data_IF_381285549994
#
_entry.id   IF_381285549994
#
_cell.length_a   1.000
_cell.length_b   1.000
_cell.length_c   1.000
_cell.angle_alpha   90.00
_cell.angle_beta   90.00
_cell.angle_gamma   90.00
#
_symmetry.space_group_name_H-M   'P 1'
#
loop_
_entity.id
_entity.type
_entity.pdbx_description
1 polymer ?
#
# COMPACT_ATOMS: atom_id res chain seq x y z
N UNK A 1 -13.38 -13.70 -40.27
CA UNK A 1 -13.39 -15.00 -39.39
C UNK A 1 -14.61 -15.40 -39.22
N UNK A 2 -14.67 -17.12 -38.98
CA UNK A 2 -15.98 -17.61 -38.88
C UNK A 2 -16.42 -17.89 -37.23
N UNK A 3 -17.66 -17.62 -37.18
CA UNK A 3 -17.96 -17.90 -35.80
C UNK A 3 -17.16 -19.02 -34.80
N UNK A 4 -16.88 -19.95 -35.37
CA UNK A 4 -15.81 -20.94 -34.69
C UNK A 4 -15.11 -20.81 -34.33
N UNK A 5 -14.57 -20.00 -35.43
CA UNK A 5 -12.49 -19.26 -34.47
C UNK A 5 -12.87 -18.52 -33.96
N UNK A 6 -13.85 -17.73 -33.91
CA UNK A 6 -13.82 -17.01 -32.57
C UNK A 6 -14.60 -17.05 -31.43
N UNK A 7 -15.27 -18.56 -31.41
CA UNK A 7 -15.41 -19.12 -29.77
C UNK A 7 -14.47 -19.50 -28.89
N UNK A 8 -13.59 -20.39 -30.38
CA UNK A 8 -12.49 -21.00 -30.19
C UNK A 8 -11.19 -20.23 -29.11
N UNK A 9 -11.00 -19.06 -29.96
CA UNK A 9 -10.23 -17.93 -29.80
C UNK A 9 -10.80 -17.75 -27.61
N UNK A 10 -12.38 -16.72 -28.21
CA UNK A 10 -12.91 -16.91 -26.38
C UNK A 10 -12.51 -18.12 -25.71
N UNK A 11 -12.64 -19.14 -25.68
CA UNK A 11 -12.57 -20.28 -25.00
C UNK A 11 -11.23 -20.24 -24.44
N UNK A 12 -9.56 -19.95 -25.59
CA UNK A 12 -8.28 -19.67 -25.12
C UNK A 12 -7.86 -18.93 -24.05
N UNK A 13 -8.85 -17.65 -24.63
CA UNK A 13 -8.59 -16.38 -23.21
C UNK A 13 -9.17 -16.57 -22.23
N UNK A 14 -10.23 -17.37 -21.76
CA UNK A 14 -10.49 -17.63 -20.76
C UNK A 14 -10.30 -18.64 -20.07
N UNK A 15 -9.89 -19.51 -19.95
CA UNK A 15 -8.47 -20.58 -19.44
C UNK A 15 -7.49 -20.12 -19.40
N UNK A 16 -6.88 -19.27 -20.30
CA UNK A 16 -5.75 -18.14 -20.01
C UNK A 16 -5.47 -17.24 -19.06
N UNK A 17 -6.59 -16.67 -18.88
CA UNK A 17 -7.44 -16.09 -17.42
C UNK A 17 -7.45 -16.49 -15.99
N UNK A 18 -7.91 -17.62 -16.55
CA UNK A 18 -8.18 -18.66 -15.80
C UNK A 18 -6.70 -19.03 -14.78
N UNK A 19 -5.95 -19.80 -15.65
CA UNK A 19 -4.73 -19.89 -15.18
C UNK A 19 -4.00 -19.53 -14.66
N UNK A 20 -3.69 -17.70 -15.14
CA UNK A 20 -3.21 -16.99 -14.76
C UNK A 20 -2.69 -16.60 -13.24
N UNK A 21 -4.29 -16.99 -12.36
CA UNK A 21 -3.80 -16.72 -10.67
C UNK A 21 -2.69 -17.18 -10.06
N UNK A 22 -2.15 -18.55 -10.66
CA UNK A 22 -0.65 -19.35 -10.10
C UNK A 22 0.20 -18.27 -10.22
N UNK A 23 0.54 -17.83 -11.04
CA UNK A 23 1.73 -16.60 -11.87
C UNK A 23 1.21 -15.62 -10.97
N UNK A 24 -0.35 -15.11 -11.25
CA UNK A 24 -0.46 -13.65 -10.10
C UNK A 24 0.30 -13.54 -8.99
N UNK A 25 -0.15 -14.67 -8.01
CA UNK A 25 0.36 -14.86 -6.55
C UNK A 25 1.82 -15.11 -6.54
N UNK A 26 2.75 -15.42 -7.41
CA UNK A 26 3.64 -15.60 -7.91
C UNK A 26 4.70 -14.36 -7.78
N UNK A 27 3.68 -13.80 -8.37
CA UNK A 27 4.67 -12.15 -8.77
C UNK A 27 4.46 -11.36 -7.65
N UNK A 28 3.34 -11.41 -7.10
CA UNK A 28 3.07 -10.62 -5.79
C UNK A 28 3.56 -10.79 -4.73
N UNK A 29 3.98 -12.14 -4.18
CA UNK A 29 4.91 -12.24 -3.73
C UNK A 29 7.07 -11.89 -3.95
N UNK A 30 7.25 -11.80 -5.11
CA UNK A 30 8.28 -11.65 -5.34
C UNK A 30 8.55 -10.28 -5.30
N UNK A 31 7.63 -9.03 -5.66
CA UNK A 31 7.66 -8.03 -5.75
C UNK A 31 7.35 -7.42 -3.86
N UNK A 32 6.18 -8.60 -3.26
CA UNK A 32 6.40 -7.82 -1.80
C UNK A 32 8.20 -7.90 -0.78
N UNK A 33 8.97 -9.46 -1.60
CA UNK A 33 9.95 -9.76 -0.93
C UNK A 33 10.86 -8.82 -1.30
N UNK A 34 11.42 -7.91 -2.88
CA UNK A 34 11.81 -6.98 -3.15
C UNK A 34 12.06 -5.88 -1.53
N UNK A 35 11.12 -5.44 -1.31
CA UNK A 35 10.20 -4.58 -0.49
C UNK A 35 11.71 -4.43 0.72
N UNK A 36 11.65 -6.12 1.46
CA UNK A 36 12.70 -6.57 2.71
C UNK A 36 14.47 -6.89 1.91
N UNK A 37 14.45 -7.59 0.76
CA UNK A 37 15.67 -7.45 0.11
C UNK A 37 16.32 -6.48 -0.21
N UNK A 38 15.93 -5.41 -0.60
CA UNK A 38 16.09 -4.20 -1.03
C UNK A 38 16.40 -3.13 0.26
N UNK A 39 16.12 -3.42 1.09
CA UNK A 39 16.24 -2.57 2.47
C UNK A 39 15.54 -1.80 2.57
N UNK A 40 14.60 -1.39 1.67
CA UNK A 40 13.73 0.12 2.31
C UNK A 40 12.41 -0.30 3.00
N UNK A 41 12.06 -0.91 3.76
CA UNK A 41 11.19 -1.02 4.63
C UNK A 41 12.55 -0.78 6.15
N UNK A 42 13.46 -1.56 6.07
CA UNK A 42 14.28 -1.28 6.84
C UNK A 42 14.55 0.14 7.21
N UNK A 43 14.93 0.44 5.80
CA UNK A 43 15.89 2.38 5.86
C UNK A 43 14.60 3.08 6.61
N UNK A 44 12.95 2.69 6.21
CA UNK A 44 11.63 3.11 6.45
C UNK A 44 11.42 3.34 8.22
N UNK A 45 11.64 2.32 8.63
CA UNK A 45 11.80 1.80 10.12
C UNK A 45 12.76 2.02 10.63
N UNK A 46 13.99 2.15 10.56
CA UNK A 46 14.78 2.67 11.50
C UNK A 46 14.88 3.73 12.23
N UNK A 47 15.22 3.14 13.82
CA UNK A 47 15.17 3.93 15.13
C UNK A 47 16.12 4.86 15.60
N UNK A 48 17.43 4.35 14.71
CA UNK A 48 18.66 4.57 15.55
C UNK A 48 20.02 5.08 14.70
N UNK A 49 19.62 6.58 13.99
CA UNK A 49 20.12 7.14 12.70
C UNK A 49 20.58 8.58 14.03
N UNK A 50 21.79 8.79 13.64
CA UNK A 50 22.54 9.91 13.86
C UNK A 50 21.85 11.27 13.10
N UNK A 51 20.96 10.59 12.12
CA UNK A 51 20.51 11.22 11.24
C UNK A 51 19.38 11.02 11.14
N UNK A 52 17.74 12.39 11.34
CA UNK A 52 17.04 11.98 11.46
C UNK A 52 16.73 11.56 9.48
N UNK A 53 15.89 10.38 9.60
CA UNK A 53 15.75 9.96 7.75
C UNK A 53 14.45 10.65 7.60
N UNK A 54 14.28 11.28 6.60
CA UNK A 54 12.63 11.94 6.16
C UNK A 54 12.05 10.50 5.31
N UNK A 55 11.22 10.06 6.26
CA UNK A 55 10.17 8.85 5.78
C UNK A 55 9.17 9.63 4.87
N UNK A 56 9.16 11.20 4.82
CA UNK A 56 8.08 11.17 3.37
C UNK A 56 9.11 10.89 2.12
N UNK A 57 10.12 11.69 2.49
CA UNK A 57 11.17 11.91 1.08
C UNK A 57 11.37 10.31 0.80
N UNK A 58 11.87 9.72 1.46
CA UNK A 58 11.80 8.01 1.16
C UNK A 58 10.69 7.33 0.40
N UNK A 59 9.71 7.59 0.80
CA UNK A 59 8.34 7.09 0.11
C UNK A 59 8.03 7.76 -1.21
N UNK A 60 8.03 8.73 -1.48
CA UNK A 60 8.03 9.97 -2.81
C UNK A 60 9.49 9.42 -3.99
N UNK A 61 10.18 9.15 -3.39
CA UNK A 61 11.38 8.81 -4.25
C UNK A 61 11.14 6.96 -4.40
N UNK A 62 10.92 6.19 -3.65
CA UNK A 62 9.95 4.96 -3.90
C UNK A 62 9.04 4.69 -5.30
N UNK A 63 8.22 5.64 -4.87
CA UNK A 63 6.42 5.76 -5.26
C UNK A 63 6.29 6.90 -6.35
N UNK A 64 6.98 7.97 -6.31
CA UNK A 64 6.37 9.38 -6.54
C UNK A 64 5.46 10.01 -5.65
N UNK A 65 5.32 11.18 -6.36
CA UNK A 65 4.50 12.52 -5.45
C UNK A 65 3.44 11.99 -5.09
N UNK A 66 2.19 11.02 -5.60
CA UNK A 66 1.40 10.68 -5.22
C UNK A 66 1.24 9.69 -3.77
N UNK A 67 2.56 9.41 -3.26
CA UNK A 67 2.88 8.71 -2.25
C UNK A 67 3.21 9.69 -0.90
N UNK A 68 3.52 10.75 -1.17
CA UNK A 68 3.39 11.66 -0.22
C UNK A 68 2.27 11.61 0.64
N UNK A 69 2.85 11.34 2.36
CA UNK A 69 1.78 10.94 3.20
C UNK A 69 0.95 12.47 3.09
N UNK A 70 1.46 13.51 3.09
CA UNK A 70 0.13 14.53 3.47
C UNK A 70 -0.98 14.18 2.14
N UNK A 71 -0.82 13.56 1.14
CA UNK A 71 -2.17 13.25 0.28
C UNK A 71 -2.77 12.35 1.37
N UNK A 72 -2.82 11.79 2.46
CA UNK A 72 -3.74 10.77 3.37
C UNK A 72 -4.01 10.98 3.90
N UNK A 73 -3.95 12.97 4.45
CA UNK A 73 -4.16 13.25 6.12
C UNK A 73 -5.74 12.78 6.53
N UNK A 74 -6.32 13.16 5.47
CA UNK A 74 -7.62 13.34 5.82
C UNK A 74 -8.68 11.80 5.77
N UNK A 75 -7.62 10.44 5.36
CA UNK A 75 -7.87 9.09 5.36
C UNK A 75 -7.32 8.58 6.19
N UNK A 76 -6.33 9.09 6.68
CA UNK A 76 -5.55 8.74 8.00
C UNK A 76 -6.58 9.16 9.23
N UNK A 77 -6.91 10.36 9.20
CA UNK A 77 -7.79 10.77 10.20
C UNK A 77 -8.99 10.09 10.63
N UNK A 78 -9.89 9.69 9.54
CA UNK A 78 -10.91 9.39 8.98
C UNK A 78 -10.96 7.59 9.61
N UNK A 79 -9.86 6.86 9.22
CA UNK A 79 -9.16 5.44 9.70
C UNK A 79 -8.87 5.11 10.67
N UNK A 80 -8.08 6.45 11.77
CA UNK A 80 -7.47 6.75 12.34
C UNK A 80 -5.74 5.67 12.26
N UNK A 81 -5.43 5.83 11.56
CA UNK A 81 -4.19 5.01 10.82
C UNK A 81 -3.12 6.57 10.77
N UNK A 82 -1.17 6.24 11.23
CA UNK A 82 -1.07 7.45 10.76
C UNK A 82 -0.87 7.55 9.27
N UNK A 83 -0.55 9.24 8.84
CA UNK A 83 -0.67 9.25 7.37
C UNK A 83 0.99 8.89 6.72
N UNK A 84 1.93 8.08 7.30
CA UNK A 84 3.17 7.71 6.51
C UNK A 84 2.84 6.18 6.20
N UNK A 85 1.62 5.53 7.21
CA UNK A 85 1.22 4.17 7.06
C UNK A 85 0.18 3.86 6.15
N UNK A 86 -0.60 4.97 5.92
CA UNK A 86 -1.73 4.47 5.32
C UNK A 86 -1.16 5.02 3.87
N UNK A 87 -0.32 5.68 3.30
CA UNK A 87 0.54 5.72 1.88
C UNK A 87 1.64 4.74 1.58
N UNK A 88 2.28 3.98 3.18
CA UNK A 88 3.22 2.78 2.62
C UNK A 88 2.13 2.06 2.23
N UNK A 89 1.05 1.75 2.52
CA UNK A 89 -0.01 0.54 2.38
C UNK A 89 -0.77 0.88 1.07
N UNK A 90 -0.95 1.80 0.26
CA UNK A 90 -1.56 2.14 -0.52
C UNK A 90 -0.17 2.13 -1.58
N UNK A 91 0.66 2.67 -1.38
CA UNK A 91 1.35 2.74 -2.22
C UNK A 91 2.19 1.45 -2.57
N UNK A 92 2.13 0.73 -1.63
CA UNK A 92 2.61 -1.28 -2.37
C UNK A 92 2.19 -2.20 -3.05
N UNK A 93 0.34 -1.71 -2.54
CA UNK A 93 -0.39 -2.27 -3.25
C UNK A 93 -0.69 -1.75 -4.06
N UNK A 94 -0.66 -0.48 -4.98
CA UNK A 94 -0.80 0.08 -5.89
C UNK A 94 0.22 -0.69 -7.10
N UNK A 95 1.92 -0.70 -6.56
CA UNK A 95 2.91 -0.90 -7.17
C UNK A 95 3.07 -2.46 -7.15
N UNK A 96 2.19 -3.07 -6.58
CA UNK A 96 2.31 -4.26 -7.21
C UNK A 96 0.99 -4.57 -8.20
N UNK A 97 -0.17 -4.09 -7.75
CA UNK A 97 -0.92 -4.18 -8.74
C UNK A 97 -0.78 -4.10 -9.97
N UNK A 98 0.07 -2.98 -9.90
CA UNK A 98 0.28 -2.24 -11.43
C UNK A 98 1.36 -3.04 -12.13
N UNK A 99 2.31 -3.46 -11.61
CA UNK A 99 3.81 -4.39 -11.70
C UNK A 99 2.76 -5.81 -12.38
N UNK A 100 1.60 -6.37 -11.40
CA UNK A 100 1.29 -7.72 -11.96
C UNK A 100 0.43 -7.40 -13.40
N UNK A 101 -0.45 -6.34 -13.16
CA UNK A 101 -0.58 -6.22 -14.44
C UNK A 101 0.08 -5.81 -15.86
N UNK A 102 1.16 -5.42 -15.82
CA UNK A 102 2.44 -5.12 -16.65
C UNK A 102 2.31 -6.35 -17.20
N UNK A 103 2.97 -7.67 -16.19
CA UNK A 103 3.42 -8.50 -16.84
C UNK A 103 2.11 -9.94 -17.11
N UNK A 104 0.75 -9.49 -16.60
CA UNK A 104 -0.39 -9.34 -17.18
C UNK A 104 -0.71 -9.77 -19.05
N UNK A 105 -0.92 -8.23 -19.24
CA UNK A 105 -0.76 -7.45 -20.29
C UNK A 105 0.73 -8.09 -21.40
N UNK A 106 1.81 -8.01 -20.94
CA UNK A 106 2.93 -8.52 -21.35
C UNK A 106 2.80 -10.05 -22.38
N UNK A 107 2.37 -10.89 -21.29
CA UNK A 107 2.31 -12.40 -21.53
C UNK A 107 0.81 -12.53 -22.50
N UNK A 108 -0.32 -11.66 -22.14
CA UNK A 108 -1.27 -11.98 -23.14
C UNK A 108 -1.36 -11.36 -24.60
N UNK A 109 -0.07 -10.23 -24.68
CA UNK A 109 0.03 -9.80 -25.60
C UNK A 109 0.90 -10.46 -26.97
N UNK A 110 1.74 -11.44 -25.66
CA UNK A 110 2.44 -12.31 -26.21
C UNK A 110 2.34 -13.49 -26.85
N UNK A 111 0.37 -14.31 -26.29
CA UNK A 111 -0.24 -15.02 -26.62
C UNK A 111 -0.92 -15.27 -28.22
N UNK A 112 -1.66 -13.72 -28.28
CA UNK A 112 -2.81 -13.41 -28.51
C UNK A 112 -2.69 -12.04 -29.67
N UNK A 113 -1.52 -11.34 -29.43
CA UNK A 113 -1.39 -10.36 -30.09
C UNK A 113 -0.53 -10.23 -31.01
N UNK A 114 0.06 -11.72 -31.99
CA UNK A 114 0.17 -11.68 -33.06
C UNK A 114 -1.19 -11.57 -33.95
N UNK A 115 -1.35 -10.43 -34.17
CA UNK A 115 -2.77 -10.49 -35.65
C UNK A 115 -1.74 -10.21 -36.60
N UNK A 116 -1.39 -11.38 -37.29
CA UNK A 116 -0.46 -11.73 -38.50
C UNK A 116 -1.09 -10.90 -39.61
N UNK A 117 -0.06 -10.88 -40.32
CA UNK A 117 0.05 -9.68 -41.02
C UNK A 117 -1.51 -9.25 -42.23
N UNK A 118 -1.76 -8.20 -41.79
CA UNK A 118 -2.40 -7.42 -42.67
C UNK A 118 -2.04 -6.92 -43.31
N UNK A 119 -1.54 -7.72 -44.79
CA UNK A 119 -1.18 -7.42 -46.04
C UNK A 119 -2.57 -6.09 -46.66
N UNK A 120 -2.26 -4.77 -46.30
CA UNK A 120 -2.52 -4.09 -46.78
C UNK A 120 -2.87 -4.45 -48.41
N UNK A 121 -3.97 -4.81 -48.80
CA UNK A 121 -4.55 -5.08 -50.08
C UNK A 121 -4.24 -3.66 -50.71
N UNK A 122 -3.28 -2.93 -51.32
CA UNK A 122 -2.73 -1.81 -51.96
C UNK A 122 -3.63 -1.54 -53.23
N UNK A 123 -4.38 -2.30 -53.79
CA UNK A 123 -5.32 -2.96 -54.95
C UNK A 123 -7.17 -1.97 -54.46
N UNK A 124 -7.08 -1.46 -53.38
CA UNK A 124 -8.58 -1.02 -53.49
C UNK A 124 -8.61 -0.07 -53.33
N UNK A 125 -9.06 0.88 -54.42
CA UNK A 125 -9.04 2.53 -55.08
C UNK A 125 -10.41 2.68 -54.55
N UNK A 126 -10.68 3.80 -53.30
CA UNK A 126 -11.43 4.45 -53.34
C UNK A 126 -12.54 4.80 -54.23
N UNK A 127 -13.17 3.87 -54.58
CA UNK A 127 -14.86 4.29 -55.27
C UNK A 127 -16.27 3.58 -54.41
N UNK A 128 -16.50 4.42 -53.95
CA UNK A 128 -18.18 4.07 -53.05
C UNK A 128 -18.42 4.64 -52.15
N UNK A 129 -19.03 6.20 -52.03
CA UNK A 129 -19.79 6.74 -51.04
C UNK A 129 -21.27 5.03 -50.88
N UNK A 130 -21.42 4.54 -49.54
CA UNK A 130 -22.62 4.17 -49.37
C UNK A 130 -22.84 4.64 -47.56
N UNK A 131 -23.88 5.52 -47.59
CA UNK A 131 -24.27 6.17 -46.19
C UNK A 131 -25.40 5.31 -45.72
N UNK A 132 -25.22 4.34 -45.23
CA UNK A 132 -26.74 4.46 -44.23
C UNK A 132 -25.94 3.42 -42.73
N UNK A 133 -25.76 3.80 -41.57
CA UNK A 133 -26.11 3.65 -40.49
C UNK A 133 -25.65 4.85 -39.19
N UNK A 134 -26.50 5.49 -39.59
CA UNK A 134 -26.50 6.69 -38.42
C UNK A 134 -27.12 5.80 -37.05
N UNK A 135 -25.71 5.15 -36.18
CA UNK A 135 -25.93 4.41 -34.86
C UNK A 135 -26.04 5.82 -34.05
N UNK A 136 -27.30 6.40 -33.18
CA UNK A 136 -27.24 7.61 -32.16
C UNK A 136 -26.54 6.87 -31.49
N UNK A 137 -25.28 7.86 -31.23
CA UNK A 137 -24.84 7.53 -29.39
C UNK A 137 -25.98 7.79 -28.67
N UNK A 138 -26.55 6.40 -28.01
CA UNK A 138 -27.63 5.55 -27.15
C UNK A 138 -26.43 6.73 -25.67
N UNK A 139 -27.53 8.24 -25.34
CA UNK A 139 -26.87 8.28 -24.72
C UNK A 139 -26.57 8.09 -22.47
N UNK A 140 -26.35 6.83 -22.48
CA UNK A 140 -26.72 6.25 -21.26
C UNK A 140 -26.13 5.21 -20.55
N UNK A 141 -24.87 5.35 -20.95
CA UNK A 141 -23.91 4.26 -20.02
C UNK A 141 -22.93 5.17 -19.24
N UNK A 142 -23.41 6.04 -18.58
CA UNK A 142 -22.90 6.81 -17.03
C UNK A 142 -23.26 5.44 -15.77
N UNK A 143 -22.90 4.65 -16.13
CA UNK A 143 -22.82 3.74 -14.94
C UNK A 143 -21.48 2.29 -14.97
N UNK A 144 -20.50 2.51 -15.45
CA UNK A 144 -19.31 1.49 -15.35
C UNK A 144 -19.20 2.44 -13.88
N UNK A 145 -19.94 1.92 -12.93
CA UNK A 145 -19.36 1.83 -11.36
C UNK A 145 -18.07 0.67 -11.43
N UNK A 146 -16.63 0.50 -11.22
CA UNK A 146 -15.82 0.01 -10.90
C UNK A 146 -16.41 0.20 -9.16
N UNK A 147 -16.79 -0.71 -8.83
CA UNK A 147 -17.02 -1.40 -7.47
C UNK A 147 -16.16 -0.24 -6.24
N UNK A 148 -15.79 0.27 -6.39
CA UNK A 148 -15.14 1.08 -5.32
C UNK A 148 -15.88 1.74 -4.90
N UNK A 149 -16.69 1.51 -3.82
CA UNK A 149 -17.77 2.17 -3.02
C UNK A 149 -16.96 3.64 -2.38
N UNK A 150 -17.37 4.63 -2.89
CA UNK A 150 -16.65 5.84 -2.25
C UNK A 150 -17.67 6.26 -0.74
N UNK A 151 -16.74 6.01 0.46
CA UNK A 151 -17.64 6.40 1.39
C UNK A 151 -18.24 7.40 1.69
N UNK A 152 -19.54 7.57 1.47
CA UNK A 152 -20.60 8.30 1.49
C UNK A 152 -20.66 9.33 3.16
N UNK A 153 -19.74 10.75 2.55
CA UNK A 153 -19.48 11.56 4.12
C UNK A 153 -20.83 11.51 5.36
N UNK A 154 -20.03 11.32 6.01
CA UNK A 154 -20.26 10.87 7.57
C UNK A 154 -21.06 12.19 7.82
N UNK A 155 -22.60 12.44 7.89
CA UNK A 155 -23.21 13.78 8.74
C UNK A 155 -22.86 13.53 9.96
N UNK A 156 -22.10 14.54 10.34
CA UNK A 156 -21.67 14.44 11.94
C UNK A 156 -22.56 15.06 12.70
N UNK A 157 -23.72 14.05 12.86
CA UNK A 157 -24.78 14.50 14.21
C UNK A 157 -24.19 13.45 15.14
N UNK A 158 -23.34 14.19 16.53
CA UNK A 158 -23.54 13.42 17.48
C UNK A 158 -24.95 12.40 17.96
N UNK A 159 -24.59 11.28 18.00
CA UNK A 159 -25.48 10.62 18.70
C UNK A 159 -25.87 10.99 20.07
N UNK A 160 -26.97 11.66 20.54
CA UNK A 160 -27.41 12.16 21.47
C UNK A 160 -27.83 10.16 22.33
N UNK A 161 -27.24 10.47 23.22
CA UNK A 161 -26.97 9.11 24.25
C UNK A 161 -28.13 9.99 25.06
N UNK A 162 -29.09 8.99 25.49
CA UNK A 162 -30.28 8.87 26.59
C UNK A 162 -29.55 8.83 27.87
N UNK A 163 -30.09 9.94 28.89
CA UNK A 163 -29.37 10.19 29.91
C UNK A 163 -29.92 8.80 30.82
N UNK A 164 -28.69 7.52 31.02
CA UNK A 164 -28.82 6.92 31.94
C UNK A 164 -28.32 7.05 33.25
N UNK A 165 -28.85 7.39 34.23
CA UNK A 165 -29.06 7.52 35.77
C UNK A 165 -27.93 5.92 35.94
N UNK A 166 -26.71 6.30 35.78
CA UNK A 166 -25.71 5.57 36.66
C UNK A 166 -25.71 5.34 37.68
N UNK A 167 -26.60 5.02 38.52
CA UNK A 167 -26.13 4.39 39.89
C UNK A 167 -24.86 3.86 40.15
N UNK A 168 -24.25 4.97 41.07
CA UNK A 168 -22.70 4.36 41.38
C UNK A 168 -22.73 2.99 42.13
N UNK A 169 -22.28 1.80 41.41
CA UNK A 169 -22.53 1.02 42.19
C UNK A 169 -20.77 0.55 42.41
N UNK A 170 -19.95 1.09 43.63
CA UNK A 170 -18.92 0.82 43.94
C UNK A 170 -18.46 -0.84 43.86
N UNK A 171 -17.74 -1.09 42.81
CA UNK A 171 -17.38 -2.46 42.73
C UNK A 171 -15.62 -2.40 42.70
N UNK A 172 -14.91 -2.43 43.30
CA UNK A 172 -13.93 -2.09 43.74
C UNK A 172 -12.72 -3.20 43.23
N UNK A 173 -12.66 -2.97 42.13
CA UNK A 173 -11.71 -4.31 41.35
C UNK A 173 -10.20 -4.32 41.54
N UNK A 174 -9.47 -4.84 42.00
CA UNK A 174 -8.25 -4.12 42.42
C UNK A 174 -7.53 -4.97 41.22
N UNK A 175 -6.78 -4.13 40.36
CA UNK A 175 -5.41 -4.58 38.93
C UNK A 175 -4.68 -5.87 39.88
N UNK A 176 -4.85 -6.77 39.61
CA UNK A 176 -3.77 -7.69 40.44
C UNK A 176 -2.29 -7.44 39.83
N UNK A 177 -1.65 -6.73 40.02
CA UNK A 177 0.43 -6.62 40.38
C UNK A 177 0.70 -7.89 40.35
N UNK A 178 1.25 -8.27 39.03
CA UNK A 178 2.28 -9.50 38.89
C UNK A 178 3.53 -8.58 39.21
N UNK A 179 4.10 -8.50 40.88
CA UNK A 179 5.11 -8.36 41.10
C UNK A 179 5.90 -9.49 40.89
N UNK A 180 7.29 -9.07 40.35
CA UNK A 180 8.39 -9.95 40.34
C UNK A 180 9.56 -9.21 40.89
N UNK A 181 9.70 -9.48 42.51
CA UNK A 181 10.56 -8.75 43.16
C UNK A 181 11.61 -10.27 43.28
N UNK A 182 12.65 -10.56 43.97
CA UNK A 182 13.92 -10.00 43.80
C UNK A 182 15.11 -10.82 44.23
N UNK A 183 15.94 -10.37 43.75
CA UNK A 183 17.57 -10.74 44.16
C UNK A 183 19.02 -9.59 43.41
N UNK A 184 18.57 -8.30 43.40
CA UNK A 184 19.92 -8.04 43.65
C UNK A 184 20.35 -7.60 44.97
N UNK A 185 21.42 -8.06 45.35
CA UNK A 185 22.14 -8.12 46.73
C UNK A 185 22.91 -6.95 46.84
N UNK A 186 22.57 -5.24 46.97
CA UNK A 186 23.41 -4.57 47.25
C UNK A 186 23.89 -4.79 48.73
N UNK A 187 25.36 -4.76 49.01
CA UNK A 187 25.45 -4.20 50.54
C UNK A 187 26.69 -2.86 50.20
N UNK A 188 26.23 -1.67 50.68
CA UNK A 188 27.32 -0.64 50.65
C UNK A 188 26.87 -0.90 52.56
N UNK A 189 28.46 -0.09 52.93
CA UNK A 189 28.67 0.68 54.19
C UNK A 189 30.30 0.76 53.87
N UNK A 190 30.77 2.29 54.19
CA UNK A 190 31.06 3.24 54.88
C UNK A 190 33.09 3.24 54.33
N UNK A 191 33.37 4.61 54.01
CA UNK A 191 33.69 5.18 54.41
C UNK A 191 35.42 5.18 55.05
N UNK A 192 36.02 5.38 53.90
CA UNK A 192 37.40 6.32 54.88
C UNK A 192 38.49 7.09 53.75
N UNK A 193 38.16 8.22 54.14
CA UNK A 193 38.95 9.62 53.69
C UNK A 193 40.47 9.18 54.18
N UNK A 194 41.28 9.79 52.70
CA UNK A 194 42.86 9.92 53.03
C UNK A 194 43.28 10.80 52.34
N UNK A 195 43.52 12.71 51.82
CA UNK A 195 43.64 13.72 51.69
C UNK A 195 45.50 13.32 51.18
N UNK A 196 45.78 13.83 50.26
CA UNK A 196 46.91 14.09 49.25
C UNK A 196 47.42 15.18 48.15
N UNK A 197 47.30 16.26 48.97
CA UNK A 197 48.44 17.53 47.95
C UNK A 197 49.28 17.43 48.11
N UNK A 198 50.03 17.90 46.75
CA UNK A 198 51.75 18.21 46.88
C UNK A 198 51.50 18.38 44.82
N UNK A 199 50.88 19.94 44.58
CA UNK A 199 51.85 21.29 44.72
C UNK A 199 52.76 20.83 42.90
N UNK A 200 52.10 21.79 42.01
CA UNK A 200 52.67 22.37 41.28
C UNK A 200 54.21 22.74 41.22
N UNK A 201 55.24 22.54 40.13
CA UNK A 201 55.95 24.46 39.99
C UNK A 201 57.24 24.07 38.72
N UNK A 202 57.00 24.20 37.35
CA UNK A 202 58.15 24.95 36.23
C UNK A 202 59.01 24.17 36.08
N UNK A 203 59.04 24.75 34.77
CA UNK A 203 60.30 25.13 33.91
C UNK A 203 61.78 25.05 34.32
N UNK A 204 63.03 24.44 33.57
CA UNK A 204 63.45 25.01 32.49
C UNK A 204 63.62 24.13 31.47
#
# INVERSE_FOLDING_TARGET
>A
MNTDESRKQFEQTLEFVSEYNFMFYKNVTQHLDSFIQDGFLKNLFEKNTSKSVDKAQLLIEKFGDAANPANFTSQAQATNIHPTTLSLIFSIALYISFRSWETFATKYYMTFGDMGDVAYDEGVTDDGLDGSSENEPDKDEDDLILGLQLPNPVVNTPPILPDVEITSADQTVIPKNSWKKDKQKARITEDKQVKNQQILVQKH
#
